data_IF_367139524897
#
_entry.id   IF_367139524897
#
_cell.length_a   1.000
_cell.length_b   1.000
_cell.length_c   1.000
_cell.angle_alpha   90.00
_cell.angle_beta   90.00
_cell.angle_gamma   90.00
#
_symmetry.space_group_name_H-M   'P 1'
#
loop_
_entity.id
_entity.type
_entity.pdbx_description
1 polymer ?
#
# COMPACT_ATOMS: atom_id res chain seq x y z
N UNK A 1 -2.51 4.45 -5.19
CA UNK A 1 -2.08 5.61 -5.73
C UNK A 1 -3.20 6.23 -4.51
N UNK A 2 -2.79 7.73 -4.29
CA UNK A 2 -3.54 8.04 -3.61
C UNK A 2 -4.11 9.74 -3.76
N UNK A 3 -4.90 10.12 -3.54
CA UNK A 3 -5.52 11.26 -3.78
C UNK A 3 -5.53 12.48 -2.11
N UNK A 4 -5.49 13.95 -2.36
CA UNK A 4 -5.66 14.63 -1.18
C UNK A 4 -6.98 15.46 -1.99
N UNK A 5 -7.98 15.90 -1.23
CA UNK A 5 -8.64 16.48 -1.44
C UNK A 5 -7.96 18.43 -1.14
N UNK A 6 -8.55 19.33 -1.40
CA UNK A 6 -8.41 20.76 -0.56
C UNK A 6 -8.77 20.77 0.90
N UNK A 7 -8.47 21.50 1.79
CA UNK A 7 -8.86 21.64 2.72
C UNK A 7 -10.31 21.66 3.27
N UNK A 8 -11.42 20.97 3.55
CA UNK A 8 -12.51 20.53 4.15
C UNK A 8 -12.76 21.91 5.03
N UNK A 9 -12.09 21.87 5.79
CA UNK A 9 -12.36 22.85 7.26
C UNK A 9 -13.02 21.84 8.06
N UNK A 10 -12.93 21.92 9.53
CA UNK A 10 -12.89 21.02 10.47
C UNK A 10 -14.12 20.14 10.61
N UNK A 11 -15.04 20.48 10.23
CA UNK A 11 -16.42 20.77 10.21
C UNK A 11 -16.55 19.19 9.44
N UNK A 12 -16.68 19.91 7.99
CA UNK A 12 -16.91 18.58 7.21
C UNK A 12 -15.90 18.06 7.42
N UNK A 13 -15.04 18.02 7.35
CA UNK A 13 -13.51 17.14 7.75
C UNK A 13 -13.92 16.06 8.70
N UNK A 14 -14.84 16.23 9.84
CA UNK A 14 -14.73 15.82 11.50
C UNK A 14 -16.49 15.04 10.68
N UNK A 15 -17.27 15.43 9.92
CA UNK A 15 -18.72 14.82 9.05
C UNK A 15 -17.99 13.35 8.19
N UNK A 16 -16.96 13.24 7.71
CA UNK A 16 -16.93 12.42 7.03
C UNK A 16 -16.27 10.92 7.85
N UNK A 17 -15.37 11.41 9.09
CA UNK A 17 -15.20 10.20 9.92
C UNK A 17 -14.34 11.30 11.19
N UNK A 18 -15.96 10.92 11.70
CA UNK A 18 -16.01 11.24 13.34
C UNK A 18 -14.90 11.25 14.23
N UNK A 19 -14.55 9.93 14.61
CA UNK A 19 -13.73 9.07 15.63
C UNK A 19 -12.14 10.05 14.81
N UNK A 20 -11.87 10.21 13.45
CA UNK A 20 -10.50 10.22 13.21
C UNK A 20 -9.85 8.93 12.64
N UNK A 21 -10.51 7.81 12.66
CA UNK A 21 -9.81 6.79 12.40
C UNK A 21 -9.51 6.50 11.08
N UNK A 22 -8.63 6.01 10.50
CA UNK A 22 -8.11 5.10 9.46
C UNK A 22 -8.88 4.06 8.99
N UNK A 23 -9.55 4.04 7.94
CA UNK A 23 -10.46 3.35 7.60
C UNK A 23 -10.04 2.29 6.39
N UNK A 24 -9.70 1.11 6.24
CA UNK A 24 -9.86 0.08 4.91
C UNK A 24 -11.17 -0.49 5.28
N UNK A 25 -11.29 -0.88 3.59
CA UNK A 25 -12.19 -1.94 2.74
C UNK A 25 -11.95 -3.32 3.70
N UNK A 26 -12.46 -4.16 3.10
CA UNK A 26 -12.13 -5.41 3.21
C UNK A 26 -12.06 -6.25 1.82
N UNK A 27 -11.85 -5.29 0.81
CA UNK A 27 -11.96 -5.85 -0.75
C UNK A 27 -10.44 -6.33 -1.41
N UNK A 28 -10.34 -6.90 -2.13
CA UNK A 28 -9.33 -7.39 -2.55
C UNK A 28 -8.20 -6.12 -2.86
N UNK A 29 -8.54 -4.95 -3.83
CA UNK A 29 -8.58 -4.13 -4.43
C UNK A 29 -9.03 -2.82 -3.06
N UNK A 30 -8.35 -3.20 -1.97
CA UNK A 30 -8.63 -1.86 -1.36
C UNK A 30 -8.69 -0.59 -1.39
N UNK A 31 -9.75 0.15 -1.10
CA UNK A 31 -10.28 1.29 -0.68
C UNK A 31 -9.40 1.74 0.80
N UNK A 32 -8.52 2.52 1.25
CA UNK A 32 -8.21 3.31 2.48
C UNK A 32 -8.27 4.74 2.62
N UNK A 33 -8.21 4.82 3.62
CA UNK A 33 -8.94 6.53 3.60
C UNK A 33 -8.89 7.12 4.81
N UNK A 34 -8.51 8.63 5.31
CA UNK A 34 -8.43 8.97 6.53
C UNK A 34 -8.35 10.37 6.76
N UNK A 35 -8.57 11.03 7.05
CA UNK A 35 -7.94 12.75 7.73
C UNK A 35 -6.90 12.75 7.97
N UNK A 36 -6.27 13.97 7.33
CA UNK A 36 -4.96 15.11 7.52
C UNK A 36 -5.19 15.67 8.81
N UNK A 37 -3.77 16.39 9.27
CA UNK A 37 -4.19 17.14 10.31
C UNK A 37 -4.74 18.85 9.78
N UNK A 38 -4.60 19.05 8.44
CA UNK A 38 -5.18 20.08 8.04
C UNK A 38 -6.66 19.55 7.10
N UNK A 39 -7.14 18.84 7.73
CA UNK A 39 -8.67 18.60 7.26
C UNK A 39 -9.27 18.04 6.17
N UNK A 40 -8.22 17.88 5.34
CA UNK A 40 -8.24 16.83 4.37
C UNK A 40 -8.47 15.68 4.14
N UNK A 41 -9.23 15.17 3.11
CA UNK A 41 -9.64 13.76 2.93
C UNK A 41 -8.49 13.14 2.30
N UNK A 42 -7.90 12.34 2.25
CA UNK A 42 -6.85 11.26 2.36
C UNK A 42 -7.02 9.70 1.42
N UNK A 43 -7.13 9.97 0.45
CA UNK A 43 -8.39 8.85 -0.22
C UNK A 43 -7.30 7.96 -1.49
N UNK A 44 -7.05 6.67 -0.38
CA UNK A 44 -5.75 5.50 -1.14
C UNK A 44 -7.06 4.97 -1.96
N UNK A 45 -6.21 4.11 -2.93
CA UNK A 45 -7.21 2.70 -3.70
C UNK A 45 -6.26 2.98 -5.00
N UNK A 46 -6.70 1.34 -5.36
CA UNK A 46 -5.95 0.85 -6.58
C UNK A 46 -4.83 0.65 -6.58
N UNK A 47 -3.96 -0.63 -7.18
CA UNK A 47 -2.99 -0.71 -7.10
C UNK A 47 -2.72 -0.70 -8.90
N UNK A 48 -1.68 -0.54 -9.45
CA UNK A 48 -1.22 -0.84 -10.48
C UNK A 48 0.09 -2.02 -10.85
N UNK A 49 -0.59 -2.36 -11.52
CA UNK A 49 0.78 -3.98 -11.43
C UNK A 49 1.56 -3.75 -12.82
N UNK A 50 0.53 -2.98 -13.71
CA UNK A 50 1.72 -2.85 -15.17
C UNK A 50 2.49 -2.02 -15.58
N UNK A 51 2.86 -1.44 -14.54
CA UNK A 51 4.09 -0.67 -13.93
C UNK A 51 3.93 0.78 -15.26
N UNK A 52 2.62 0.96 -15.90
CA UNK A 52 2.03 1.72 -16.11
C UNK A 52 1.29 2.88 -15.30
N UNK A 53 1.59 4.15 -15.02
CA UNK A 53 0.73 5.00 -14.55
C UNK A 53 -0.32 5.61 -16.08
N UNK A 54 -1.49 5.49 -15.68
CA UNK A 54 -2.28 5.69 -16.59
C UNK A 54 -2.56 7.45 -16.15
N UNK A 55 -2.32 7.96 -17.02
CA UNK A 55 -2.73 9.56 -17.07
C UNK A 55 -3.83 9.77 -16.31
N UNK A 56 -4.72 8.56 -16.00
CA UNK A 56 -6.06 8.99 -15.36
C UNK A 56 -6.04 8.69 -14.19
N UNK A 57 -4.87 8.05 -13.48
CA UNK A 57 -4.88 8.10 -11.93
C UNK A 57 -6.00 9.03 -10.72
N UNK A 58 -5.53 10.49 -11.01
CA UNK A 58 -6.26 10.80 -10.22
C UNK A 58 -8.06 11.02 -10.30
N UNK A 59 -8.03 11.06 -11.18
CA UNK A 59 -9.79 10.79 -12.38
C UNK A 59 -10.34 9.35 -11.59
N UNK A 60 -9.33 8.19 -11.56
CA UNK A 60 -10.32 6.98 -11.29
C UNK A 60 -10.33 6.79 -9.34
N UNK A 61 -9.04 7.35 -8.98
CA UNK A 61 -8.84 7.48 -7.44
C UNK A 61 -10.23 8.45 -6.75
N UNK A 62 -10.28 9.65 -7.65
CA UNK A 62 -11.42 10.66 -7.22
C UNK A 62 -13.05 10.04 -7.31
N UNK A 63 -12.90 9.02 -8.52
CA UNK A 63 -14.28 8.66 -9.10
C UNK A 63 -14.78 7.10 -8.04
N UNK A 64 -13.48 6.79 -7.23
CA UNK A 64 -14.02 5.52 -6.15
C UNK A 64 -13.91 6.69 -4.71
N UNK A 65 -13.56 7.25 -4.59
CA UNK A 65 -13.73 8.11 -3.48
C UNK A 65 -15.09 8.97 -3.23
N UNK A 66 -15.69 9.07 -4.62
CA UNK A 66 -17.22 9.57 -4.56
C UNK A 66 -17.85 8.65 -4.47
N UNK A 67 -17.50 7.31 -4.63
CA UNK A 67 -18.52 6.11 -3.95
C UNK A 67 -19.28 5.82 -2.42
N UNK A 68 -17.61 6.26 -2.16
CA UNK A 68 -17.65 5.81 -0.75
C UNK A 68 -18.33 8.13 0.18
N UNK A 69 -17.56 8.45 -0.74
CA UNK A 69 -18.17 10.18 -0.29
C UNK A 69 -18.63 10.77 -1.38
N UNK A 70 -20.09 10.38 -1.62
CA UNK A 70 -20.69 10.98 -2.63
C UNK A 70 -20.86 12.49 -2.81
N UNK A 71 -21.25 13.08 -1.30
CA UNK A 71 -21.14 14.54 -0.75
C UNK A 71 -19.77 15.17 -0.69
N UNK A 72 -18.77 14.96 -1.46
CA UNK A 72 -17.42 15.31 -1.83
C UNK A 72 -17.68 15.58 -3.58
N UNK A 73 -18.76 15.55 -4.20
CA UNK A 73 -18.95 15.60 -5.21
C UNK A 73 -18.41 16.91 -6.09
N UNK A 74 -18.35 18.18 -5.24
CA UNK A 74 -18.13 19.72 -5.45
C UNK A 74 -16.67 19.65 -4.98
N UNK A 75 -16.14 19.04 -4.37
CA UNK A 75 -14.60 19.24 -3.91
C UNK A 75 -13.55 19.21 -4.71
N UNK A 76 -12.36 19.91 -5.01
CA UNK A 76 -11.30 19.89 -5.58
C UNK A 76 -10.49 18.84 -5.05
N UNK A 77 -9.68 17.82 -6.01
CA UNK A 77 -8.42 17.34 -5.64
C UNK A 77 -7.40 18.19 -5.88
N UNK A 78 -6.54 18.38 -4.57
CA UNK A 78 -5.02 19.43 -4.89
C UNK A 78 -3.97 18.65 -5.21
N UNK A 79 -3.96 17.41 -4.56
CA UNK A 79 -2.50 16.43 -4.85
C UNK A 79 -3.39 15.00 -5.04
N UNK A 80 -2.44 14.65 -6.01
CA UNK A 80 -2.35 13.22 -6.18
C UNK A 80 -1.16 12.58 -6.86
N UNK A 81 -0.61 11.35 -5.83
CA UNK A 81 0.39 10.66 -6.42
C UNK A 81 0.27 9.43 -5.97
N UNK A 82 1.92 8.81 -6.55
CA UNK A 82 1.50 7.09 -6.40
C UNK A 82 3.10 7.26 -6.20
N UNK A 83 3.66 5.78 -6.55
CA UNK A 83 4.75 5.12 -6.06
C UNK A 83 4.64 3.84 -6.26
N UNK A 84 5.99 3.35 -6.43
CA UNK A 84 6.59 1.92 -6.64
C UNK A 84 6.24 0.75 -5.62
N UNK A 85 5.67 -0.35 -5.05
CA UNK A 85 5.64 -0.86 -4.30
C UNK A 85 6.43 -1.99 -4.80
N UNK A 86 7.41 -2.62 -3.51
CA UNK A 86 7.94 -4.27 -3.60
C UNK A 86 7.08 -5.24 -3.13
N UNK A 87 7.00 -6.04 -3.82
CA UNK A 87 5.93 -6.53 -3.89
C UNK A 87 6.35 -8.76 -3.79
N UNK A 88 6.45 -9.17 -2.59
CA UNK A 88 6.97 -10.45 -1.97
C UNK A 88 5.46 -11.40 -2.98
N UNK A 89 5.69 -12.66 -3.70
CA UNK A 89 4.34 -13.68 -3.42
C UNK A 89 3.64 -13.69 -2.40
N UNK A 90 4.45 -14.28 -1.11
CA UNK A 90 3.46 -14.71 -0.07
C UNK A 90 3.36 -13.15 0.48
N UNK A 91 3.65 -11.95 0.49
CA UNK A 91 2.79 -10.58 0.69
C UNK A 91 3.83 -10.46 1.85
N UNK A 92 4.56 -11.25 2.55
CA UNK A 92 5.16 -10.83 4.10
C UNK A 92 6.71 -9.82 4.02
N UNK A 93 6.94 -9.12 4.67
CA UNK A 93 8.45 -8.60 4.63
C UNK A 93 9.68 -9.78 4.24
N UNK A 94 10.76 -9.31 3.37
CA UNK A 94 11.74 -10.26 3.04
C UNK A 94 12.94 -10.03 3.69
N UNK A 95 12.79 -10.38 5.10
CA UNK A 95 14.55 -10.25 5.61
C UNK A 95 15.33 -11.08 5.17
N UNK A 96 17.09 -11.21 4.84
CA UNK A 96 17.69 -11.68 4.74
C UNK A 96 19.01 -11.28 4.86
N UNK A 97 19.99 -12.47 4.56
CA UNK A 97 21.62 -12.09 4.61
C UNK A 97 22.08 -12.70 3.23
N UNK A 98 23.07 -11.91 2.48
CA UNK A 98 23.55 -11.80 1.57
C UNK A 98 24.85 -12.80 1.84
N UNK A 99 25.73 -11.74 2.98
CA UNK A 99 26.95 -12.81 3.76
C UNK A 99 26.48 -12.61 5.04
N UNK A 100 28.01 -12.43 5.68
CA UNK A 100 27.89 -13.01 7.19
C UNK A 100 27.14 -11.38 7.36
N UNK A 101 28.37 -10.13 6.60
CA UNK A 101 27.87 -8.65 7.39
C UNK A 101 27.24 -7.85 5.94
N UNK A 102 26.85 -8.77 5.27
CA UNK A 102 25.43 -8.19 4.07
C UNK A 102 24.09 -8.59 3.86
N UNK A 103 23.13 -7.59 4.86
CA UNK A 103 21.81 -7.15 5.32
C UNK A 103 20.74 -6.68 3.92
N UNK A 104 19.73 -7.78 3.70
CA UNK A 104 18.83 -7.05 3.07
C UNK A 104 17.50 -6.94 4.10
N UNK A 105 16.43 -5.81 3.31
CA UNK A 105 15.45 -5.83 4.16
C UNK A 105 14.15 -5.33 3.37
N UNK A 106 13.72 -6.22 1.95
CA UNK A 106 12.56 -5.66 1.45
C UNK A 106 11.06 -6.25 1.43
N UNK A 107 10.52 -6.05 0.20
CA UNK A 107 9.42 -6.61 -0.01
C UNK A 107 8.18 -6.48 0.87
N UNK A 108 8.01 -5.00 1.33
CA UNK A 108 7.08 -4.89 2.60
C UNK A 108 5.54 -5.01 1.90
N UNK A 109 5.32 -5.15 0.93
CA UNK A 109 4.21 -5.68 -0.02
C UNK A 109 2.84 -4.61 0.52
N UNK A 110 2.74 -3.46 0.53
CA UNK A 110 1.67 -2.23 1.22
C UNK A 110 1.77 -2.13 2.75
N UNK A 111 2.61 -2.55 3.58
CA UNK A 111 3.02 -2.78 5.33
C UNK A 111 4.32 -1.54 5.48
N UNK A 112 4.75 -0.93 4.02
CA UNK A 112 6.29 -0.71 4.53
C UNK A 112 6.04 0.88 6.06
N UNK A 113 4.90 1.49 6.05
CA UNK A 113 4.47 2.24 6.87
C UNK A 113 4.75 1.96 8.53
N UNK A 114 3.86 0.81 8.46
CA UNK A 114 3.78 -0.13 9.96
C UNK A 114 5.06 -1.17 10.17
N UNK A 115 5.72 -1.69 9.50
CA UNK A 115 6.77 -2.78 9.56
C UNK A 115 8.36 -2.10 9.30
N UNK A 116 8.50 -1.23 8.90
CA UNK A 116 9.99 -0.26 8.55
C UNK A 116 10.76 -0.16 9.71
N UNK A 117 9.62 0.16 11.09
CA UNK A 117 10.06 1.15 12.08
C UNK A 117 10.63 -0.27 12.98
N UNK A 118 9.91 -1.39 12.71
CA UNK A 118 10.68 -2.59 13.52
C UNK A 118 11.95 -3.65 13.02
N UNK A 119 11.78 -3.13 11.31
CA UNK A 119 12.89 -3.95 10.37
C UNK A 119 13.99 -2.78 10.85
N UNK A 120 13.91 -2.03 10.89
CA UNK A 120 14.94 -0.90 11.19
C UNK A 120 15.68 -1.20 12.57
N UNK A 121 15.17 -1.26 13.47
CA UNK A 121 15.23 -1.73 14.65
C UNK A 121 16.33 -2.78 14.68
N UNK A 122 15.63 -4.02 14.21
CA UNK A 122 16.25 -5.51 14.15
C UNK A 122 17.39 -5.44 13.16
N UNK A 123 17.36 -5.03 12.46
CA UNK A 123 18.72 -4.17 11.52
C UNK A 123 19.56 -4.23 12.85
N UNK A 124 19.90 -3.04 12.98
CA UNK A 124 20.19 -2.34 14.33
C UNK A 124 20.46 -3.17 15.42
N UNK A 125 20.11 -4.19 15.66
CA UNK A 125 20.37 -5.14 16.64
C UNK A 125 21.10 -6.13 16.51
N UNK A 126 20.87 -6.67 15.25
CA UNK A 126 21.55 -7.76 14.47
C UNK A 126 23.15 -7.50 13.95
N UNK A 127 23.17 -5.98 13.59
CA UNK A 127 24.85 -5.05 13.23
C UNK A 127 25.29 -5.03 14.42
N UNK A 128 24.83 -4.93 15.66
CA UNK A 128 25.50 -4.42 17.04
C UNK A 128 25.52 -6.22 17.57
N UNK A 129 25.20 -7.44 16.70
CA UNK A 129 25.69 -8.96 17.61
C UNK A 129 24.58 -9.51 18.03
N UNK A 130 23.43 -8.89 18.44
CA UNK A 130 22.14 -9.84 18.82
C UNK A 130 21.30 -9.91 17.63
N UNK A 131 21.00 -11.63 17.02
CA UNK A 131 20.50 -12.05 15.71
C UNK A 131 19.33 -12.60 15.73
N UNK A 132 18.56 -12.81 17.18
CA UNK A 132 17.53 -13.61 17.09
C UNK A 132 16.16 -13.54 16.54
N UNK A 133 16.00 -12.07 16.88
CA UNK A 133 14.58 -11.31 16.52
C UNK A 133 14.56 -11.57 14.79
N UNK A 134 16.09 -10.76 14.33
CA UNK A 134 15.81 -10.68 13.03
C UNK A 134 15.70 -12.52 12.41
N UNK A 135 16.66 -12.95 12.43
CA UNK A 135 15.99 -14.64 12.25
C UNK A 135 14.83 -15.18 12.30
N UNK A 136 13.97 -14.58 13.13
CA UNK A 136 12.47 -14.95 13.13
C UNK A 136 11.91 -14.50 11.88
N UNK A 137 12.38 -13.54 11.10
CA UNK A 137 11.71 -12.93 9.76
C UNK A 137 12.54 -13.53 8.94
N UNK A 138 13.77 -13.73 9.08
CA UNK A 138 14.57 -14.41 7.89
C UNK A 138 14.10 -15.84 7.77
N UNK A 139 13.81 -16.99 8.40
CA UNK A 139 13.08 -18.05 8.53
C UNK A 139 11.73 -18.20 7.11
N UNK A 140 11.16 -16.93 7.01
CA UNK A 140 9.55 -16.77 6.23
C UNK A 140 10.29 -17.05 4.70
N UNK A 141 10.01 -18.47 4.54
CA UNK A 141 10.16 -18.57 2.50
C UNK A 141 9.68 -17.83 2.28
N UNK A 142 10.38 -16.96 1.06
CA UNK A 142 10.19 -16.75 0.16
C UNK A 142 10.47 -17.49 -0.86
N UNK A 143 9.31 -17.32 -2.14
CA UNK A 143 9.58 -18.15 -3.64
C UNK A 143 9.57 -16.75 -4.64
N UNK A 144 10.48 -17.47 -5.99
CA UNK A 144 10.08 -16.60 -6.93
C UNK A 144 8.69 -16.77 -7.35
N UNK A 145 8.37 -15.41 -8.55
CA UNK A 145 7.30 -15.54 -8.89
C UNK A 145 7.26 -16.82 -10.07
N UNK A 146 6.48 -17.35 -10.51
CA UNK A 146 6.47 -18.71 -11.15
C UNK A 146 6.67 -18.37 -12.81
N UNK A 147 7.34 -19.12 -13.68
CA UNK A 147 8.02 -18.41 -14.79
C UNK A 147 8.90 -17.20 -14.34
N UNK A 148 9.42 -16.91 -14.09
CA UNK A 148 10.86 -15.75 -13.69
C UNK A 148 10.03 -14.24 -14.36
N UNK A 149 11.05 -13.43 -14.88
CA UNK A 149 10.90 -12.05 -15.07
C UNK A 149 9.49 -12.02 -16.18
N UNK A 150 9.56 -12.91 -17.03
CA UNK A 150 9.19 -13.08 -18.51
C UNK A 150 7.75 -13.09 -17.84
N UNK A 151 6.96 -14.26 -17.28
CA UNK A 151 5.78 -14.59 -16.73
C UNK A 151 5.26 -13.67 -15.55
N UNK A 152 6.17 -13.17 -14.63
CA UNK A 152 5.75 -12.36 -13.46
C UNK A 152 4.63 -11.14 -13.56
N UNK A 153 5.01 -10.39 -14.80
CA UNK A 153 4.12 -9.76 -15.05
C UNK A 153 2.59 -9.83 -15.39
N UNK A 154 2.39 -10.94 -16.90
CA UNK A 154 1.28 -11.14 -16.97
C UNK A 154 0.55 -12.41 -15.79
N UNK A 155 1.20 -12.97 -14.99
CA UNK A 155 1.06 -13.89 -14.19
C UNK A 155 -0.05 -12.84 -12.95
N UNK A 156 0.28 -11.39 -12.82
CA UNK A 156 0.49 -10.75 -12.02
C UNK A 156 -1.13 -9.84 -12.69
N UNK A 157 -0.83 -9.45 -13.81
CA UNK A 157 -2.72 -9.13 -14.24
C UNK A 157 -3.66 -9.74 -14.40
N UNK A 158 -3.44 -10.88 -14.69
CA UNK A 158 -4.31 -12.12 -14.62
C UNK A 158 -4.83 -12.26 -13.40
N UNK A 159 -3.88 -12.60 -12.46
CA UNK A 159 -4.37 -12.18 -11.03
C UNK A 159 -5.32 -11.12 -10.30
N UNK A 160 -4.47 -10.18 -10.69
CA UNK A 160 -5.35 -8.92 -10.49
C UNK A 160 -7.16 -8.93 -11.12
N UNK A 161 -6.98 -9.22 -12.34
CA UNK A 161 -8.43 -9.68 -12.74
C UNK A 161 -9.27 -10.30 -12.55
N UNK A 162 -8.43 -11.20 -12.41
CA UNK A 162 -9.55 -12.31 -11.28
C UNK A 162 -9.98 -11.81 -9.91
N UNK A 163 -8.86 -11.48 -8.93
CA UNK A 163 -9.60 -10.37 -7.66
C UNK A 163 -10.46 -9.46 -7.97
N UNK A 164 -10.61 -8.19 -9.10
CA UNK A 164 -11.24 -7.52 -9.52
C UNK A 164 -12.41 -7.96 -9.99
N UNK A 165 -12.41 -9.43 -10.51
CA UNK A 165 -14.25 -10.26 -10.92
C UNK A 165 -14.40 -10.07 -10.00
N UNK A 166 -13.97 -10.57 -8.65
CA UNK A 166 -14.19 -11.28 -7.56
C UNK A 166 -14.91 -10.20 -6.48
N UNK A 167 -14.28 -9.16 -6.55
CA UNK A 167 -14.45 -7.94 -5.94
C UNK A 167 -16.09 -7.16 -6.17
N UNK A 168 -16.25 -7.70 -7.42
CA UNK A 168 -17.56 -6.75 -8.54
C UNK A 168 -18.70 -8.22 -7.78
N UNK A 169 -18.83 -9.29 -7.43
CA UNK A 169 -19.26 -10.66 -7.68
C UNK A 169 -19.93 -10.45 -6.13
#
# INVERSE_FOLDING_TARGET
>A
YIVATEPLGAERAAALITNNAAVTDINWVIDYFRRSSDHRLLFGGRVSYSGIDPLGTRRATRARMLKVFPQLADTRIDFAWGGLVDITLNRAPHFGRLEPDVYFVQGFSGHGIALTGIAGKLLAETISGTHDRFDVFARIKHRDFPGGPALRRPALVLAMLWYRLRDLL
#
